data_IF_326900232359
#
_entry.id   IF_326900232359
#
_cell.length_a   1.000
_cell.length_b   1.000
_cell.length_c   1.000
_cell.angle_alpha   90.00
_cell.angle_beta   90.00
_cell.angle_gamma   90.00
#
_symmetry.space_group_name_H-M   'P 1'
#
loop_
_entity.id
_entity.type
_entity.pdbx_description
1 polymer ?
#
# COMPACT_ATOMS: atom_id res chain seq x y z
N UNK A 1 7.61 12.51 57.07
CA UNK A 1 6.71 12.68 55.98
C UNK A 1 7.45 13.22 54.49
N UNK A 2 7.79 12.02 53.63
CA UNK A 2 8.92 12.38 53.00
C UNK A 2 8.74 11.02 51.66
N UNK A 3 8.55 11.35 50.46
CA UNK A 3 8.39 10.12 49.72
C UNK A 3 6.77 9.85 49.21
N UNK A 4 5.98 10.29 48.31
CA UNK A 4 4.60 10.02 47.69
C UNK A 4 4.69 10.61 46.22
N UNK A 5 5.78 11.59 46.28
CA UNK A 5 5.75 12.65 44.70
C UNK A 5 6.46 11.76 43.65
N UNK A 6 6.56 10.77 44.17
CA UNK A 6 7.92 10.07 43.03
C UNK A 6 6.78 8.81 42.27
N UNK A 7 5.37 8.74 42.56
CA UNK A 7 4.51 8.42 41.69
C UNK A 7 3.86 8.86 40.77
N UNK A 8 3.99 10.07 40.33
CA UNK A 8 3.09 10.55 39.47
C UNK A 8 4.01 11.04 37.93
N UNK A 9 4.77 10.73 38.11
CA UNK A 9 5.98 11.25 36.48
C UNK A 9 5.57 9.81 35.70
N UNK A 10 5.06 8.61 36.03
CA UNK A 10 4.96 7.38 34.87
C UNK A 10 3.72 7.05 34.32
N UNK A 11 3.00 7.89 34.46
CA UNK A 11 1.55 6.96 33.39
C UNK A 11 1.55 8.46 32.16
N UNK A 12 2.00 9.43 32.06
CA UNK A 12 1.59 9.82 30.44
C UNK A 12 2.47 9.57 29.56
N UNK A 13 2.76 8.74 29.13
CA UNK A 13 3.86 8.88 27.55
C UNK A 13 3.23 7.32 26.57
N UNK A 14 1.98 7.17 26.45
CA UNK A 14 1.77 5.97 25.23
C UNK A 14 0.13 6.26 25.57
N UNK A 15 0.15 7.14 24.55
CA UNK A 15 -1.35 7.15 23.61
C UNK A 15 -0.84 7.07 22.48
N UNK A 16 -0.37 5.80 21.90
CA UNK A 16 -0.02 5.79 20.45
C UNK A 16 -1.27 5.77 19.77
N UNK A 17 -1.78 7.40 19.10
CA UNK A 17 -3.18 6.90 18.15
C UNK A 17 -2.44 6.51 17.14
N UNK A 18 -3.00 4.89 17.50
CA UNK A 18 -3.16 3.70 16.22
C UNK A 18 -4.23 4.48 14.81
N UNK A 19 -3.34 4.74 14.18
CA UNK A 19 -4.03 5.45 13.22
C UNK A 19 -4.48 4.31 11.75
N UNK A 20 -5.43 3.18 11.87
CA UNK A 20 -5.14 1.77 11.20
C UNK A 20 -5.32 2.52 9.73
N UNK A 21 -4.84 2.63 8.75
CA UNK A 21 -4.65 2.86 7.02
C UNK A 21 -5.55 1.87 6.34
N UNK A 22 -6.36 2.31 6.45
CA UNK A 22 -7.76 1.55 5.07
C UNK A 22 -7.05 2.17 3.44
N UNK A 23 -6.49 1.09 3.01
CA UNK A 23 -6.34 1.08 1.58
C UNK A 23 -7.80 0.68 0.91
N UNK A 24 -7.69 0.85 -0.64
CA UNK A 24 -8.93 0.94 -1.61
C UNK A 24 -8.22 -0.34 -1.84
N UNK A 25 -9.83 -1.09 -2.44
CA UNK A 25 -9.52 -2.47 -3.13
C UNK A 25 -9.80 -1.91 -4.65
N UNK A 26 -9.50 -2.67 -5.85
CA UNK A 26 -9.36 -2.85 -6.85
C UNK A 26 -10.71 -3.89 -7.31
N UNK A 27 -11.68 -3.73 -8.08
CA UNK A 27 -12.68 -4.83 -8.57
C UNK A 27 -12.40 -4.74 -10.04
N UNK A 28 -12.06 -6.09 -10.34
CA UNK A 28 -12.25 -6.41 -11.54
C UNK A 28 -13.03 -6.82 -12.24
N UNK A 29 -14.21 -5.24 -12.80
CA UNK A 29 -15.20 -5.43 -13.76
C UNK A 29 -14.35 -4.31 -14.69
N UNK A 30 -14.44 -4.92 -16.67
CA UNK A 30 -14.25 -4.25 -17.58
C UNK A 30 -14.31 -3.15 -17.59
N UNK A 31 -15.56 -2.16 -16.87
CA UNK A 31 -15.75 -0.92 -17.25
C UNK A 31 -15.11 -0.38 -15.89
N UNK A 32 -14.24 -0.81 -15.13
CA UNK A 32 -14.23 -0.63 -13.69
C UNK A 32 -12.31 -0.27 -13.81
N UNK A 33 -11.61 -0.94 -14.58
CA UNK A 33 -10.35 -0.75 -14.21
C UNK A 33 -9.43 0.50 -14.39
N UNK A 34 -10.09 1.41 -14.71
CA UNK A 34 -9.71 3.04 -14.58
C UNK A 34 -10.16 3.65 -13.06
N UNK A 35 -11.43 2.63 -12.35
CA UNK A 35 -11.22 3.41 -10.78
C UNK A 35 -10.28 2.38 -10.24
N UNK A 36 -9.84 1.78 -10.52
CA UNK A 36 -8.89 0.84 -9.75
C UNK A 36 -7.16 1.20 -10.34
N UNK A 37 -6.95 1.87 -11.01
CA UNK A 37 -5.79 2.70 -11.32
C UNK A 37 -6.27 3.43 -10.70
N UNK A 38 -6.95 4.86 -10.39
CA UNK A 38 -7.12 5.44 -9.35
C UNK A 38 -6.69 5.09 -7.91
N UNK A 39 -7.16 3.95 -7.62
CA UNK A 39 -7.18 3.30 -6.73
C UNK A 39 -6.03 3.31 -6.01
N UNK A 40 -5.00 2.26 -7.02
CA UNK A 40 -3.70 1.99 -6.87
C UNK A 40 -2.82 3.63 -6.48
N UNK A 41 -3.16 4.43 -7.07
CA UNK A 41 -2.14 5.48 -7.07
C UNK A 41 -2.92 6.16 -5.48
N UNK A 42 -4.32 5.83 -5.15
CA UNK A 42 -4.51 7.02 -4.21
C UNK A 42 -3.93 5.91 -3.13
N UNK A 43 -3.68 5.01 -3.00
CA UNK A 43 -2.93 4.01 -1.96
C UNK A 43 -1.79 3.78 -1.15
N UNK A 44 -0.96 4.42 -3.43
CA UNK A 44 0.64 4.38 -2.93
C UNK A 44 0.69 5.64 -2.32
N UNK A 45 0.15 6.55 -2.43
CA UNK A 45 -0.28 8.23 -2.17
C UNK A 45 -0.28 7.96 -0.83
N UNK A 46 -1.15 7.37 -0.28
CA UNK A 46 -1.75 7.33 0.97
C UNK A 46 -0.19 6.24 2.18
N UNK A 47 0.34 5.26 1.31
CA UNK A 47 1.27 4.61 2.28
C UNK A 47 2.39 5.76 2.12
N UNK A 48 2.76 6.39 1.35
CA UNK A 48 3.78 7.28 1.23
C UNK A 48 3.48 8.70 2.45
N UNK A 49 2.53 8.73 2.54
CA UNK A 49 2.16 9.97 3.90
C UNK A 49 2.06 9.45 4.80
N UNK A 50 1.78 7.88 5.10
CA UNK A 50 1.65 7.38 6.27
C UNK A 50 3.49 7.19 6.81
N UNK A 51 4.17 6.50 5.68
CA UNK A 51 5.26 6.02 6.07
C UNK A 51 6.37 7.07 6.36
N UNK A 52 5.78 8.61 6.45
CA UNK A 52 6.71 9.82 6.32
C UNK A 52 7.19 10.42 5.61
N UNK A 53 8.34 11.82 6.14
CA UNK A 53 8.59 12.73 5.19
C UNK A 53 9.62 12.12 4.04
N UNK A 54 9.72 11.77 3.01
CA UNK A 54 10.65 11.77 1.92
C UNK A 54 10.11 10.51 1.07
N UNK A 55 8.66 9.58 1.26
CA UNK A 55 8.91 8.66 0.62
C UNK A 55 8.08 8.82 -0.23
N UNK A 56 8.04 8.81 -1.79
CA UNK A 56 7.45 9.31 -2.70
C UNK A 56 7.67 8.05 -3.59
N UNK A 57 6.41 7.23 -4.12
CA UNK A 57 5.73 6.70 -5.27
C UNK A 57 5.31 6.50 -6.41
N UNK A 58 5.94 6.25 -7.42
CA UNK A 58 5.64 6.73 -9.01
C UNK A 58 3.88 6.54 -9.03
N UNK A 59 3.18 7.50 -9.90
CA UNK A 59 1.72 7.72 -10.63
C UNK A 59 2.03 6.56 -11.80
N UNK A 60 1.43 5.57 -11.27
CA UNK A 60 1.23 4.62 -12.72
C UNK A 60 0.27 4.78 -13.55
N UNK A 61 0.42 4.87 -14.62
CA UNK A 61 -0.66 4.80 -16.38
C UNK A 61 -1.24 4.07 -16.61
N UNK A 62 -2.14 3.10 -17.16
CA UNK A 62 -2.46 2.37 -17.96
C UNK A 62 -2.32 3.25 -19.17
N UNK A 63 -1.69 2.84 -20.17
CA UNK A 63 -1.59 3.40 -21.33
C UNK A 63 -2.09 2.30 -22.74
N UNK A 64 -2.66 1.20 -22.09
CA UNK A 64 -3.48 0.15 -23.19
C UNK A 64 -4.60 0.51 -23.04
N UNK A 65 -5.83 0.17 -24.45
CA UNK A 65 -6.61 0.35 -24.42
C UNK A 65 -7.74 -0.76 -24.31
N UNK A 66 -6.78 -1.82 -24.37
CA UNK A 66 -7.54 -3.35 -24.36
C UNK A 66 -7.00 -4.06 -23.32
N UNK A 67 -6.22 -3.79 -22.18
CA UNK A 67 -5.65 -4.80 -21.22
C UNK A 67 -5.01 -3.48 -20.20
N UNK A 68 -4.28 -4.53 -19.88
CA UNK A 68 -2.78 -3.50 -19.11
C UNK A 68 -1.73 -3.47 -19.71
N UNK A 69 -1.24 -2.18 -19.88
CA UNK A 69 0.02 -1.86 -20.54
C UNK A 69 1.41 -2.49 -19.92
N UNK A 70 2.63 -2.93 -20.21
CA UNK A 70 3.54 -3.23 -19.63
C UNK A 70 4.21 -2.13 -18.79
N UNK A 71 4.12 -1.07 -19.08
CA UNK A 71 4.75 -0.20 -17.99
C UNK A 71 3.31 0.20 -17.32
N UNK A 72 2.32 -0.22 -17.30
CA UNK A 72 1.84 0.03 -15.84
C UNK A 72 1.89 -1.06 -14.89
N UNK A 73 1.91 -2.33 -15.25
CA UNK A 73 2.31 -3.50 -15.25
C UNK A 73 3.50 -3.44 -14.18
N UNK A 74 4.70 -2.63 -14.83
CA UNK A 74 6.49 -2.36 -14.26
C UNK A 74 6.44 -1.15 -13.06
N UNK A 75 5.88 -0.23 -12.83
CA UNK A 75 5.44 0.82 -12.53
C UNK A 75 4.99 0.03 -10.81
N UNK A 76 3.73 -0.25 -11.02
CA UNK A 76 3.41 -1.41 -9.99
C UNK A 76 4.15 -1.97 -9.27
N UNK A 77 4.92 -2.71 -9.92
CA UNK A 77 6.19 -3.50 -9.44
C UNK A 77 7.00 -2.85 -8.65
N UNK A 78 7.54 -1.87 -9.28
CA UNK A 78 8.72 -0.79 -9.43
C UNK A 78 8.27 -0.19 -7.47
N UNK A 79 6.87 0.10 -7.44
CA UNK A 79 6.22 0.51 -6.00
C UNK A 79 6.32 -0.36 -5.16
N UNK A 80 5.86 -1.15 -5.47
CA UNK A 80 5.90 -2.56 -3.97
C UNK A 80 7.38 -2.87 -3.89
N UNK A 81 7.97 -2.77 -4.79
CA UNK A 81 9.88 -3.48 -4.35
C UNK A 81 10.10 -2.09 -3.31
N UNK A 82 10.26 -0.83 -4.05
CA UNK A 82 10.43 0.33 -3.30
C UNK A 82 10.26 0.48 -1.94
N UNK A 83 8.70 -0.42 -1.72
CA UNK A 83 7.68 -0.45 -0.19
C UNK A 83 8.19 -1.52 0.35
N UNK A 84 8.78 -2.63 -0.14
CA UNK A 84 9.35 -2.88 0.43
C UNK A 84 10.83 -2.94 1.35
N UNK A 85 11.61 -2.63 0.22
CA UNK A 85 12.81 -1.50 0.85
C UNK A 85 12.55 -0.82 1.78
N UNK A 86 11.75 -0.22 1.92
CA UNK A 86 11.11 0.86 3.66
C UNK A 86 10.67 0.17 4.54
N UNK A 87 10.11 -0.85 4.06
CA UNK A 87 9.48 -1.58 5.20
C UNK A 87 10.28 -2.45 5.91
N UNK A 88 11.88 -2.49 5.35
CA UNK A 88 12.92 -3.43 6.24
C UNK A 88 13.06 -5.08 5.23
N UNK A 89 13.89 -5.33 4.79
CA UNK A 89 13.64 -6.92 3.67
C UNK A 89 13.19 -8.22 4.00
N UNK A 90 12.18 -7.83 5.07
CA UNK A 90 11.10 -8.99 5.39
C UNK A 90 9.90 -9.33 5.33
N UNK A 91 9.23 -8.09 4.67
CA UNK A 91 8.38 -8.13 3.72
C UNK A 91 8.34 -8.23 1.95
N UNK A 92 7.72 -9.24 1.77
CA UNK A 92 7.66 -9.71 -0.01
C UNK A 92 6.92 -9.48 -0.40
N UNK A 93 6.54 -8.65 -1.11
CA UNK A 93 5.53 -8.76 -2.06
C UNK A 93 5.77 -9.20 -3.38
N UNK A 94 4.27 -9.68 -3.98
CA UNK A 94 3.80 -11.07 -5.44
C UNK A 94 4.14 -9.77 -6.35
N UNK A 95 5.34 -10.28 -7.81
CA UNK A 95 4.61 -9.50 -8.61
C UNK A 95 3.39 -9.69 -9.67
N UNK A 96 3.16 -8.95 -9.75
CA UNK A 96 1.68 -8.85 -10.31
C UNK A 96 1.74 -8.81 -12.21
N UNK A 97 1.67 -9.61 -12.76
CA UNK A 97 1.13 -9.59 -14.02
C UNK A 97 0.17 -9.80 -14.85
N UNK A 98 -0.42 -9.02 -15.83
CA UNK A 98 -1.55 -9.48 -16.62
C UNK A 98 -1.06 -10.35 -17.78
N UNK A 99 -1.74 -12.08 -17.62
CA UNK A 99 -1.50 -12.54 -18.59
C UNK A 99 -2.67 -12.89 -19.72
N UNK A 100 -3.52 -11.42 -19.67
CA UNK A 100 -4.76 -11.83 -20.81
C UNK A 100 -4.15 -10.91 -21.58
N UNK A 101 -4.21 -10.65 -22.81
CA UNK A 101 -3.76 -9.95 -23.91
C UNK A 101 -5.01 -8.63 -24.07
N UNK A 102 -5.97 -9.18 -24.24
CA UNK A 102 -7.35 -8.13 -24.23
C UNK A 102 -8.42 -7.72 -22.95
N UNK A 103 -7.45 -8.42 -22.04
CA UNK A 103 -8.39 -7.90 -21.15
C UNK A 103 -7.29 -7.61 -19.65
N UNK A 104 -7.88 -6.65 -18.38
CA UNK A 104 -7.46 -7.42 -17.37
C UNK A 104 -7.53 -8.72 -16.85
N UNK A 105 -6.89 -9.25 -16.38
CA UNK A 105 -7.17 -10.63 -15.59
C UNK A 105 -7.81 -10.55 -13.87
N UNK A 106 -8.46 -11.21 -13.45
CA UNK A 106 -8.90 -11.09 -12.43
C UNK A 106 -7.54 -11.44 -11.31
N UNK A 107 -6.61 -12.61 -12.01
CA UNK A 107 -5.47 -12.74 -11.28
C UNK A 107 -4.38 -11.50 -11.36
N UNK A 108 -4.28 -10.51 -12.06
CA UNK A 108 -3.28 -9.56 -11.81
C UNK A 108 -4.35 -8.20 -10.68
N UNK A 109 -5.75 -8.28 -10.92
CA UNK A 109 -6.22 -7.38 -10.44
C UNK A 109 -5.99 -8.09 -8.27
N UNK A 110 -6.71 -9.26 -8.50
CA UNK A 110 -6.27 -9.80 -6.84
C UNK A 110 -4.76 -9.79 -6.70
N UNK A 111 -4.04 -10.02 -7.40
CA UNK A 111 -2.27 -9.61 -6.93
C UNK A 111 -1.94 -8.44 -6.47
N UNK A 112 -2.78 -7.18 -6.95
CA UNK A 112 -2.27 -6.07 -6.64
C UNK A 112 -3.11 -5.94 -4.94
N UNK A 113 -4.30 -6.50 -5.39
CA UNK A 113 -5.06 -6.20 -4.22
C UNK A 113 -4.90 -6.82 -2.93
N UNK A 114 -4.06 -8.07 -3.05
CA UNK A 114 -3.31 -9.10 -1.68
C UNK A 114 -1.97 -8.37 -1.21
N UNK A 115 -1.86 -7.60 -2.24
CA UNK A 115 -0.44 -6.90 -1.66
C UNK A 115 -0.93 -5.85 -1.01
N UNK A 116 -1.28 -5.24 -1.16
CA UNK A 116 -1.89 -4.26 -0.19
C UNK A 116 -2.72 -4.69 0.77
N UNK A 117 -3.33 -5.32 0.75
CA UNK A 117 -3.61 -6.30 2.10
C UNK A 117 -2.36 -6.71 2.95
N UNK A 118 -1.30 -6.90 2.68
CA UNK A 118 -0.16 -7.01 3.29
C UNK A 118 0.30 -5.78 3.58
N UNK A 119 0.58 -4.81 2.92
CA UNK A 119 0.86 -3.54 3.78
C UNK A 119 0.25 -2.73 4.79
N UNK A 120 -1.21 -2.92 4.43
CA UNK A 120 -2.27 -2.66 5.51
C UNK A 120 -1.88 -3.12 6.61
N UNK A 121 -1.27 -4.48 6.67
CA UNK A 121 -1.30 -5.21 8.14
C UNK A 121 -0.06 -5.02 8.22
N UNK A 122 0.92 -4.43 7.69
CA UNK A 122 2.31 -4.16 8.31
C UNK A 122 2.70 -2.94 8.58
N UNK A 123 1.11 -1.70 8.34
CA UNK A 123 1.30 -0.50 8.35
C UNK A 123 0.75 -0.79 9.75
N UNK A 124 -0.52 -1.83 10.37
CA UNK A 124 -0.70 -1.87 11.39
C UNK A 124 -0.04 -2.13 12.79
N UNK A 125 1.32 -2.77 12.38
CA UNK A 125 2.01 -3.32 13.62
C UNK A 125 3.51 -2.54 13.64
N UNK A 126 3.45 -1.94 12.91
CA UNK A 126 4.70 -0.13 13.05
C UNK A 126 4.27 0.74 14.30
N UNK A 127 3.13 0.65 14.97
CA UNK A 127 2.62 1.52 15.77
C UNK A 127 3.09 1.11 17.46
#
# INVERSE_FOLDING_TARGET
MRSIISLLFLGIFLSSNANAVYLRSCSNLDTTFRICEAFVNINFSVVGRTLGQGILFGTCHNTSSKGVSKLYEQCINENFSRLADVLDDQVSFRHCMNLKKHKVSWEFVSCINENFDIVESELIDID
#
